data_IF_503222089710
#
_entry.id   IF_503222089710
#
_cell.length_a   1.000
_cell.length_b   1.000
_cell.length_c   1.000
_cell.angle_alpha   90.00
_cell.angle_beta   90.00
_cell.angle_gamma   90.00
#
_symmetry.space_group_name_H-M   'P 1'
#
loop_
_entity.id
_entity.type
_entity.pdbx_description
1 polymer ?
#
# COMPACT_ATOMS: atom_id res chain seq x y z
N UNK A 1 36.61 -42.45 -9.88
CA UNK A 1 37.24 -44.00 -9.05
C UNK A 1 36.45 -43.10 -7.47
N UNK A 2 35.25 -44.43 -6.89
CA UNK A 2 34.30 -44.05 -6.39
C UNK A 2 35.00 -44.99 -5.04
N UNK A 3 35.02 -44.45 -4.15
CA UNK A 3 35.47 -45.37 -2.86
C UNK A 3 34.15 -44.98 -1.34
N UNK A 4 33.49 -46.15 -1.63
CA UNK A 4 32.79 -46.70 -0.46
C UNK A 4 33.03 -47.03 0.31
N UNK A 5 32.21 -47.35 1.48
CA UNK A 5 32.30 -48.09 2.99
C UNK A 5 32.60 -47.58 4.03
N UNK A 6 31.96 -47.31 5.64
CA UNK A 6 30.82 -48.36 5.66
C UNK A 6 30.26 -47.65 7.47
N UNK A 7 29.29 -47.19 7.30
CA UNK A 7 28.45 -48.38 8.05
C UNK A 7 28.51 -48.62 9.57
N UNK A 8 28.24 -48.64 10.13
CA UNK A 8 27.50 -48.72 11.91
C UNK A 8 27.17 -47.52 12.88
N UNK A 9 25.90 -47.66 12.77
CA UNK A 9 24.57 -47.95 13.39
C UNK A 9 24.51 -48.57 14.84
N UNK A 10 23.63 -48.20 15.63
CA UNK A 10 22.90 -48.54 16.96
C UNK A 10 23.72 -47.86 18.32
N UNK A 11 22.79 -46.85 18.86
CA UNK A 11 21.71 -47.53 20.44
C UNK A 11 20.78 -46.97 20.47
N UNK A 12 19.78 -47.12 20.19
CA UNK A 12 18.55 -46.88 20.63
C UNK A 12 18.11 -47.44 22.44
N UNK A 13 17.26 -47.16 22.51
CA UNK A 13 15.83 -47.63 23.90
C UNK A 13 16.62 -46.98 25.90
N UNK A 14 15.88 -46.08 26.13
CA UNK A 14 15.29 -46.60 27.38
C UNK A 14 14.02 -45.45 27.45
N UNK A 15 12.81 -46.51 27.33
CA UNK A 15 11.71 -46.45 27.98
C UNK A 15 11.52 -46.05 29.42
N UNK A 16 10.68 -45.15 29.73
CA UNK A 16 9.48 -45.71 30.57
C UNK A 16 8.78 -44.30 31.59
N UNK A 17 7.36 -45.12 31.65
CA UNK A 17 6.55 -44.18 32.41
C UNK A 17 5.28 -44.16 33.27
N UNK A 18 4.77 -43.38 33.51
CA UNK A 18 3.76 -43.17 34.92
C UNK A 18 4.06 -42.56 36.01
N UNK A 19 3.36 -42.18 36.80
CA UNK A 19 2.05 -42.37 37.41
C UNK A 19 1.44 -40.95 38.37
N UNK A 20 0.37 -40.01 37.82
CA UNK A 20 -0.96 -39.64 38.45
C UNK A 20 -0.45 -39.46 40.13
N UNK A 21 -1.78 -38.43 40.70
CA UNK A 21 -2.41 -38.52 41.58
C UNK A 21 -1.99 -36.57 41.94
N UNK A 22 -2.72 -36.24 42.23
CA UNK A 22 -3.87 -35.81 43.29
C UNK A 22 -4.63 -34.57 43.13
N UNK A 23 -5.92 -33.98 43.44
CA UNK A 23 -6.45 -32.75 42.57
C UNK A 23 -6.57 -31.65 44.23
N UNK A 24 -7.34 -30.45 43.43
CA UNK A 24 -8.20 -30.02 44.23
C UNK A 24 -9.43 -28.76 43.97
N UNK A 25 -10.65 -28.98 44.11
CA UNK A 25 -11.45 -27.80 44.01
C UNK A 25 -13.02 -28.62 44.53
N UNK A 26 -13.71 -27.50 44.75
CA UNK A 26 -14.12 -26.41 45.62
C UNK A 26 -15.24 -26.38 46.58
N UNK A 27 -15.57 -25.43 47.45
CA UNK A 27 -16.93 -25.08 46.91
C UNK A 27 -17.54 -23.60 47.40
N UNK A 28 -18.33 -23.11 46.73
CA UNK A 28 -19.47 -22.42 46.44
C UNK A 28 -19.23 -21.64 47.40
N UNK A 29 -19.88 -20.47 46.59
CA UNK A 29 -22.00 -19.75 46.99
C UNK A 29 -21.66 -18.92 45.66
N UNK A 30 -22.71 -18.74 44.85
CA UNK A 30 -24.16 -18.69 44.62
C UNK A 30 -24.79 -17.43 45.27
N UNK A 31 -25.23 -16.65 44.52
CA UNK A 31 -26.66 -16.07 44.79
C UNK A 31 -26.35 -14.98 43.42
N UNK A 32 -27.32 -15.33 41.90
CA UNK A 32 -28.70 -15.13 41.78
C UNK A 32 -29.27 -13.31 41.89
N UNK A 33 -30.00 -13.17 40.62
CA UNK A 33 -30.52 -11.81 40.17
C UNK A 33 -32.28 -11.92 40.95
N UNK A 34 -33.31 -10.81 40.69
CA UNK A 34 -32.72 -9.43 39.76
C UNK A 34 -33.88 -8.12 40.17
N UNK A 35 -34.78 -7.59 39.50
CA UNK A 35 -34.61 -6.10 39.18
C UNK A 35 -35.72 -5.23 39.60
N UNK A 36 -35.93 -4.17 39.47
CA UNK A 36 -37.16 -2.81 39.63
C UNK A 36 -36.85 -2.51 41.05
N UNK A 37 -37.98 -0.76 40.75
CA UNK A 37 -38.63 0.06 39.43
C UNK A 37 -37.83 1.21 40.81
N UNK A 38 -38.08 2.46 39.68
CA UNK A 38 -37.43 4.33 39.83
C UNK A 38 -38.76 4.76 40.46
N UNK A 39 -38.28 5.96 40.98
CA UNK A 39 -38.53 7.29 40.09
C UNK A 39 -38.00 8.89 40.35
N UNK A 40 -37.99 9.65 39.31
CA UNK A 40 -37.96 11.29 39.44
C UNK A 40 -36.97 11.59 39.77
N UNK A 41 -36.35 13.08 39.22
CA UNK A 41 -37.26 13.98 38.05
C UNK A 41 -36.08 14.89 38.01
N UNK A 42 -36.09 15.85 37.20
CA UNK A 42 -36.12 17.39 36.26
C UNK A 42 -35.04 17.03 35.28
N UNK A 43 -35.27 17.42 33.97
CA UNK A 43 -35.50 18.36 33.40
C UNK A 43 -34.99 19.15 32.74
N UNK A 44 -34.10 19.55 31.78
CA UNK A 44 -34.33 21.23 30.69
C UNK A 44 -33.80 20.40 29.66
N UNK A 45 -34.58 20.66 28.76
CA UNK A 45 -34.85 20.65 27.02
C UNK A 45 -34.26 21.73 26.48
N UNK A 46 -33.56 21.77 25.48
CA UNK A 46 -34.08 23.20 24.57
C UNK A 46 -33.09 22.07 23.13
N UNK A 47 -34.09 21.38 22.56
CA UNK A 47 -34.37 21.53 20.92
C UNK A 47 -34.29 23.07 20.27
N UNK A 48 -33.47 23.30 18.74
CA UNK A 48 -33.61 24.45 18.31
C UNK A 48 -33.41 23.27 16.89
N UNK A 49 -34.87 22.50 16.40
CA UNK A 49 -35.51 23.03 14.70
C UNK A 49 -34.93 23.78 13.51
N UNK A 50 -34.50 23.17 12.94
CA UNK A 50 -34.27 23.02 11.33
C UNK A 50 -35.86 24.03 10.75
N UNK A 51 -35.36 24.72 9.94
CA UNK A 51 -36.16 25.38 9.30
C UNK A 51 -35.50 25.90 7.85
N UNK A 52 -36.19 25.20 7.11
CA UNK A 52 -36.14 25.42 5.49
C UNK A 52 -37.51 25.90 5.49
N UNK A 53 -37.62 26.69 4.58
CA UNK A 53 -38.38 27.77 4.14
C UNK A 53 -38.26 28.47 3.15
N UNK A 54 -39.17 28.45 1.73
CA UNK A 54 -38.78 29.66 0.84
C UNK A 54 -40.26 30.67 0.44
N UNK A 55 -39.69 31.61 -0.58
CA UNK A 55 -40.46 32.61 -0.86
C UNK A 55 -39.94 33.37 -2.11
N UNK A 56 -40.42 33.59 -3.08
CA UNK A 56 -41.72 33.59 -3.92
C UNK A 56 -41.63 34.20 -5.13
N UNK A 57 -43.17 33.42 -6.19
CA UNK A 57 -43.13 33.31 -7.15
C UNK A 57 -43.00 34.83 -7.99
N UNK A 58 -42.71 34.67 -9.62
CA UNK A 58 -43.89 35.79 -10.53
C UNK A 58 -43.37 34.97 -11.79
N UNK A 59 -44.01 34.52 -12.88
CA UNK A 59 -43.79 34.06 -14.24
C UNK A 59 -44.82 34.65 -15.23
N UNK A 60 -45.48 34.93 -15.98
CA UNK A 60 -44.34 34.43 -17.33
C UNK A 60 -44.48 35.14 -18.42
N UNK A 61 -43.52 34.56 -19.43
CA UNK A 61 -43.67 35.32 -21.01
C UNK A 61 -43.60 34.35 -21.91
N UNK A 62 -44.19 33.95 -22.78
CA UNK A 62 -43.72 32.93 -23.95
C UNK A 62 -43.27 33.28 -25.10
N UNK A 63 -42.13 32.71 -25.69
CA UNK A 63 -42.20 32.87 -27.57
C UNK A 63 -41.13 31.19 -27.57
N UNK A 64 -42.10 30.10 -28.41
CA UNK A 64 -41.55 29.48 -28.98
C UNK A 64 -41.57 29.60 -30.55
N UNK A 65 -40.93 28.76 -31.63
CA UNK A 65 -41.11 27.54 -31.59
C UNK A 65 -39.63 26.91 -32.24
N UNK A 66 -39.36 25.69 -32.87
CA UNK A 66 -38.56 24.71 -32.51
C UNK A 66 -38.04 24.56 -33.83
N UNK A 67 -36.55 23.76 -33.53
CA UNK A 67 -35.69 23.56 -34.61
C UNK A 67 -35.00 21.80 -33.98
N UNK A 68 -35.10 21.09 -34.81
CA UNK A 68 -34.18 19.76 -34.82
C UNK A 68 -33.55 19.19 -33.41
N UNK A 69 -34.20 18.76 -32.79
CA UNK A 69 -33.91 17.41 -32.39
C UNK A 69 -33.97 16.43 -33.21
N UNK A 70 -32.38 16.30 -33.94
CA UNK A 70 -31.61 14.96 -34.63
C UNK A 70 -30.26 14.90 -34.48
N UNK A 71 -29.83 14.00 -33.60
CA UNK A 71 -28.15 13.31 -33.40
C UNK A 71 -27.62 12.70 -32.54
N UNK A 72 -28.96 11.59 -32.09
CA UNK A 72 -28.32 10.71 -31.93
C UNK A 72 -27.21 9.52 -32.97
N UNK A 73 -26.23 10.66 -32.62
CA UNK A 73 -25.15 9.65 -33.00
C UNK A 73 -23.76 10.28 -32.83
N UNK A 74 -23.61 8.61 -31.75
CA UNK A 74 -22.27 7.97 -31.44
C UNK A 74 -21.64 9.67 -30.35
N UNK A 75 -20.99 9.03 -29.03
CA UNK A 75 -20.10 9.38 -28.78
C UNK A 75 -18.89 8.18 -29.47
N UNK A 76 -18.61 7.97 -30.72
CA UNK A 76 -17.53 7.90 -31.84
C UNK A 76 -16.25 8.65 -31.74
N UNK A 77 -16.45 9.98 -31.33
CA UNK A 77 -15.18 10.20 -30.56
C UNK A 77 -14.55 9.52 -29.27
N UNK A 78 -14.25 8.23 -29.27
CA UNK A 78 -13.30 7.52 -29.40
C UNK A 78 -11.76 8.73 -28.95
N UNK A 79 -11.49 9.28 -27.92
CA UNK A 79 -10.46 9.83 -27.80
C UNK A 79 -9.38 9.27 -28.43
N UNK A 80 -9.51 8.99 -29.57
CA UNK A 80 -7.92 8.95 -30.70
C UNK A 80 -6.93 10.72 -30.55
N UNK A 81 -7.06 10.93 -28.63
CA UNK A 81 -5.61 10.73 -28.35
C UNK A 81 -4.78 9.20 -28.94
N UNK A 82 -4.37 9.19 -30.08
CA UNK A 82 -3.00 9.95 -30.46
C UNK A 82 -2.73 10.73 -29.16
N UNK A 83 -2.28 10.29 -28.30
CA UNK A 83 -0.88 10.60 -27.30
C UNK A 83 -0.23 10.60 -28.28
N UNK A 84 0.33 10.94 -29.06
CA UNK A 84 1.30 11.38 -29.03
C UNK A 84 2.67 11.22 -27.84
N UNK A 85 2.59 9.84 -27.86
CA UNK A 85 3.55 9.55 -26.83
C UNK A 85 5.02 10.52 -27.26
N UNK A 86 5.41 11.41 -26.98
CA UNK A 86 6.43 12.32 -27.34
C UNK A 86 7.44 10.95 -27.47
N UNK A 87 8.01 10.46 -28.15
CA UNK A 87 9.60 9.89 -28.17
C UNK A 87 9.91 10.75 -27.48
N UNK A 88 10.13 11.34 -26.50
CA UNK A 88 10.82 11.66 -25.33
C UNK A 88 11.66 10.56 -25.39
N UNK A 89 12.70 10.11 -26.29
CA UNK A 89 14.00 9.24 -26.61
C UNK A 89 13.88 8.68 -25.39
N UNK A 90 13.90 7.21 -25.84
CA UNK A 90 14.10 6.03 -24.32
C UNK A 90 15.27 6.42 -23.97
N UNK A 91 16.31 7.39 -24.16
CA UNK A 91 17.00 8.03 -22.96
C UNK A 91 16.65 8.80 -22.97
N UNK A 92 15.84 9.86 -23.17
CA UNK A 92 15.46 10.93 -22.12
C UNK A 92 14.46 10.40 -20.60
N UNK A 93 13.36 9.58 -20.94
CA UNK A 93 12.44 8.46 -20.12
C UNK A 93 13.92 8.15 -19.05
N UNK A 94 14.82 7.17 -19.54
CA UNK A 94 15.92 6.61 -18.70
C UNK A 94 16.28 7.42 -17.52
N UNK A 95 16.42 8.97 -18.06
CA UNK A 95 17.46 10.29 -17.80
C UNK A 95 16.53 10.60 -16.72
N UNK A 96 15.23 10.95 -16.69
CA UNK A 96 14.13 10.87 -15.86
C UNK A 96 14.36 9.86 -14.64
N UNK A 97 13.63 8.77 -15.08
CA UNK A 97 13.84 7.31 -14.06
C UNK A 97 14.75 7.71 -13.00
N UNK A 98 16.64 8.11 -13.92
CA UNK A 98 17.44 7.98 -12.87
C UNK A 98 17.44 8.96 -11.69
N UNK A 99 17.04 10.41 -12.16
CA UNK A 99 17.23 11.32 -11.67
C UNK A 99 16.03 11.12 -10.28
N UNK A 100 14.70 10.57 -10.40
CA UNK A 100 13.63 10.06 -9.57
C UNK A 100 14.69 9.01 -8.77
N UNK A 101 15.03 8.08 -9.33
CA UNK A 101 15.95 6.94 -7.93
C UNK A 101 17.09 7.56 -7.30
N UNK A 102 17.74 8.79 -7.99
CA UNK A 102 18.42 9.00 -7.17
C UNK A 102 17.76 10.39 -5.92
N UNK A 103 16.54 10.56 -6.19
CA UNK A 103 15.56 11.12 -5.16
C UNK A 103 15.29 10.53 -3.79
N UNK A 104 15.22 9.29 -4.71
CA UNK A 104 15.12 8.47 -3.77
C UNK A 104 16.00 7.55 -2.67
N UNK A 105 17.08 7.63 -3.37
CA UNK A 105 18.60 7.22 -2.61
C UNK A 105 18.96 8.66 -1.62
N UNK A 106 18.25 9.24 -1.90
CA UNK A 106 18.99 10.79 -0.91
C UNK A 106 17.87 11.13 0.55
N UNK A 107 17.10 9.90 0.09
CA UNK A 107 16.26 9.57 1.92
C UNK A 107 17.40 9.02 2.83
N UNK A 108 18.89 8.46 2.34
CA UNK A 108 19.61 8.03 3.45
C UNK A 108 20.00 9.35 4.44
N UNK A 109 20.22 10.64 3.67
CA UNK A 109 20.76 11.81 4.71
C UNK A 109 19.47 11.82 6.54
N UNK A 110 18.29 11.50 5.56
CA UNK A 110 17.39 11.61 6.39
C UNK A 110 17.30 10.18 7.76
N UNK A 111 17.44 8.59 7.51
CA UNK A 111 18.06 7.89 8.16
C UNK A 111 19.51 7.84 8.89
N UNK A 112 20.02 8.64 8.19
CA UNK A 112 21.57 9.14 9.00
C UNK A 112 21.18 9.77 10.15
N UNK A 113 20.46 10.97 9.93
CA UNK A 113 19.38 12.35 10.81
C UNK A 113 18.62 11.76 12.00
N UNK A 114 17.74 10.64 11.88
CA UNK A 114 16.64 10.07 12.60
C UNK A 114 15.67 10.46 12.22
N UNK A 115 15.80 11.56 11.11
CA UNK A 115 14.53 12.38 10.89
C UNK A 115 13.26 11.46 10.35
N UNK A 116 12.63 10.58 11.00
CA UNK A 116 11.49 9.20 10.35
C UNK A 116 10.01 9.97 9.94
N UNK A 117 10.18 11.02 10.68
CA UNK A 117 8.76 11.73 9.41
C UNK A 117 8.68 12.41 8.42
N UNK A 118 9.98 13.36 8.19
CA UNK A 118 10.77 13.89 6.97
C UNK A 118 10.90 12.47 5.87
N UNK A 119 11.48 11.29 6.92
CA UNK A 119 12.29 9.81 5.71
C UNK A 119 10.71 9.68 5.17
N UNK A 120 9.81 9.79 6.14
CA UNK A 120 9.06 8.74 5.58
C UNK A 120 7.63 9.92 4.31
N UNK A 121 8.19 11.03 4.22
CA UNK A 121 7.52 12.35 3.84
C UNK A 121 7.99 12.08 2.54
N UNK A 122 9.17 12.01 1.99
CA UNK A 122 10.03 12.11 0.87
C UNK A 122 10.26 10.83 0.53
N UNK A 123 10.44 9.96 1.37
CA UNK A 123 10.18 8.36 0.61
C UNK A 123 9.11 8.24 -0.33
N UNK A 124 7.50 8.35 0.13
CA UNK A 124 6.76 8.45 -0.41
C UNK A 124 6.44 9.35 -1.68
N UNK A 125 6.86 10.42 -1.68
CA UNK A 125 7.13 11.18 -2.83
C UNK A 125 7.81 11.05 -3.79
N UNK A 126 9.65 10.60 -3.21
CA UNK A 126 10.23 10.43 -4.21
C UNK A 126 9.65 8.78 -4.96
N UNK A 127 9.06 7.85 -4.06
CA UNK A 127 8.81 6.47 -4.40
C UNK A 127 7.60 6.43 -5.57
N UNK A 128 6.34 7.73 -5.16
CA UNK A 128 5.41 7.59 -5.91
C UNK A 128 5.56 8.02 -7.33
N UNK A 129 6.75 9.36 -7.67
CA UNK A 129 7.35 9.88 -9.34
C UNK A 129 7.86 8.57 -9.48
N UNK A 130 8.95 8.04 -8.74
CA UNK A 130 9.29 6.37 -9.76
C UNK A 130 8.64 5.53 -10.12
N UNK A 131 7.73 5.27 -9.75
CA UNK A 131 6.37 4.45 -9.58
C UNK A 131 6.36 4.47 -10.88
N UNK A 132 5.72 5.91 -11.17
CA UNK A 132 5.07 5.98 -12.50
C UNK A 132 5.89 5.99 -13.32
N UNK A 133 6.97 6.49 -13.41
CA UNK A 133 8.13 6.31 -14.89
C UNK A 133 8.32 5.22 -15.01
N UNK A 134 8.95 4.09 -13.99
CA UNK A 134 9.31 2.76 -14.11
C UNK A 134 8.24 1.71 -14.76
N UNK A 135 6.97 2.18 -14.31
CA UNK A 135 6.01 1.81 -15.17
C UNK A 135 5.22 1.67 -16.59
N UNK A 136 5.84 2.95 -16.99
CA UNK A 136 6.10 3.26 -18.38
C UNK A 136 7.43 2.65 -18.86
N UNK A 137 8.07 2.31 -18.97
CA UNK A 137 9.05 1.63 -18.91
C UNK A 137 9.41 0.32 -19.01
N UNK A 138 8.42 -0.42 -18.11
CA UNK A 138 7.89 -1.68 -18.44
C UNK A 138 6.75 -1.67 -18.90
N UNK A 139 6.45 -0.93 -19.23
CA UNK A 139 5.24 -1.14 -20.97
C UNK A 139 5.71 -1.49 -22.14
N UNK A 140 6.85 -0.14 -22.08
CA UNK A 140 7.32 0.10 -23.12
C UNK A 140 8.41 -1.03 -24.19
N UNK A 141 8.58 -1.79 -22.54
CA UNK A 141 10.06 -3.17 -22.75
C UNK A 141 9.25 -4.18 -23.38
N UNK A 142 9.95 -4.80 -24.60
CA UNK A 142 9.45 -6.21 -25.21
C UNK A 142 9.42 -7.22 -24.10
N UNK A 143 8.03 -8.12 -24.52
CA UNK A 143 7.20 -9.21 -23.27
C UNK A 143 8.29 -10.52 -23.23
N UNK A 144 9.78 -10.62 -22.96
CA UNK A 144 10.67 -11.46 -22.71
C UNK A 144 11.21 -11.10 -22.14
N UNK A 145 11.38 -9.69 -21.60
CA UNK A 145 12.19 -9.48 -20.77
C UNK A 145 10.66 -8.69 -19.26
N UNK A 146 9.82 -8.27 -20.15
CA UNK A 146 8.64 -7.48 -19.17
C UNK A 146 8.67 -8.66 -18.06
N UNK A 147 8.54 -9.54 -18.02
CA UNK A 147 8.41 -10.63 -16.64
C UNK A 147 9.13 -9.88 -15.21
N UNK A 148 10.68 -10.45 -15.76
CA UNK A 148 11.95 -10.34 -15.06
C UNK A 148 11.51 -8.40 -14.43
N UNK A 149 11.39 -7.49 -15.76
CA UNK A 149 11.28 -6.20 -14.71
C UNK A 149 10.50 -6.47 -14.02
N UNK A 150 8.92 -6.54 -14.31
CA UNK A 150 8.38 -6.65 -13.39
C UNK A 150 8.18 -7.03 -11.95
N UNK A 151 9.00 -8.33 -12.32
CA UNK A 151 9.75 -8.72 -10.64
C UNK A 151 10.37 -8.17 -9.45
N UNK A 152 11.45 -7.56 -10.38
CA UNK A 152 12.75 -6.38 -9.74
C UNK A 152 11.54 -5.23 -9.41
N UNK A 153 10.42 -4.76 -10.08
CA UNK A 153 9.41 -3.45 -9.74
C UNK A 153 8.84 -3.45 -8.23
N UNK A 154 8.14 -4.85 -8.24
CA UNK A 154 7.74 -5.85 -7.16
C UNK A 154 8.86 -5.57 -6.11
N UNK A 155 9.72 -5.71 -6.23
CA UNK A 155 11.06 -5.79 -5.35
C UNK A 155 11.12 -5.20 -4.61
N UNK A 156 11.19 -3.62 -5.55
CA UNK A 156 11.79 -2.75 -5.40
C UNK A 156 10.79 -1.96 -4.44
N UNK A 157 9.66 -1.63 -4.68
CA UNK A 157 8.34 -0.75 -4.15
C UNK A 157 7.40 -1.69 -2.74
N UNK A 158 8.12 -3.87 -2.72
CA UNK A 158 7.49 -3.85 -1.84
C UNK A 158 9.10 -3.58 -0.74
N UNK A 159 10.08 -3.34 -0.59
CA UNK A 159 11.19 -2.87 -0.08
C UNK A 159 11.03 -1.29 0.51
N UNK A 160 10.40 -0.60 -0.41
CA UNK A 160 10.59 0.65 -0.51
C UNK A 160 9.09 0.86 0.75
N UNK A 161 7.75 -0.31 0.82
CA UNK A 161 6.83 -0.21 1.57
C UNK A 161 7.08 -0.95 2.96
N UNK A 162 8.28 -1.84 3.10
CA UNK A 162 9.13 -2.22 4.20
C UNK A 162 9.76 -1.09 5.05
N UNK A 163 10.70 -0.24 3.98
CA UNK A 163 10.67 0.24 4.89
C UNK A 163 10.18 1.54 5.62
N UNK A 164 9.04 1.74 4.80
CA UNK A 164 8.40 2.74 5.27
C UNK A 164 7.94 2.10 6.82
N UNK A 165 7.50 1.31 6.75
CA UNK A 165 7.02 0.71 7.97
C UNK A 165 8.14 1.01 9.09
N UNK A 166 8.98 0.47 8.80
CA UNK A 166 10.62 0.03 9.80
C UNK A 166 10.98 1.68 10.20
N UNK A 167 10.64 2.62 9.64
CA UNK A 167 10.79 3.86 9.64
C UNK A 167 9.44 4.36 10.57
N UNK A 168 8.20 4.08 10.55
CA UNK A 168 7.13 4.31 11.56
C UNK A 168 7.28 3.75 12.87
N UNK A 169 7.84 2.57 12.99
CA UNK A 169 8.42 1.43 14.14
C UNK A 169 9.92 2.27 14.50
N UNK A 170 10.30 3.11 13.71
CA UNK A 170 11.95 3.69 14.28
C UNK A 170 13.03 2.10 14.44
N UNK A 171 12.97 1.08 13.85
CA UNK A 171 13.55 0.25 13.73
C UNK A 171 14.48 0.22 13.22
N UNK A 172 15.62 1.16 13.47
CA UNK A 172 17.08 1.10 12.66
C UNK A 172 18.13 0.05 11.84
N UNK A 173 17.80 -1.37 12.17
CA UNK A 173 18.09 -2.29 11.42
C UNK A 173 17.28 -2.82 10.28
N UNK A 174 16.26 -2.74 10.42
CA UNK A 174 15.07 -3.05 10.03
C UNK A 174 15.15 -2.39 8.47
N UNK A 175 15.12 -0.43 8.42
CA UNK A 175 15.56 0.13 8.28
C UNK A 175 16.47 0.44 7.18
N UNK A 176 17.84 0.08 7.41
CA UNK A 176 19.20 -0.24 6.87
C UNK A 176 18.74 -1.29 6.03
N UNK A 177 18.71 -2.62 6.16
CA UNK A 177 18.07 -3.92 5.46
C UNK A 177 17.01 -3.27 4.14
N UNK A 178 15.79 -2.50 4.71
CA UNK A 178 14.93 -2.30 3.64
C UNK A 178 15.93 -1.52 2.60
N UNK A 179 16.78 -0.50 3.08
CA UNK A 179 17.74 0.22 1.96
C UNK A 179 18.52 0.27 1.51
N UNK A 180 19.17 -0.90 1.98
CA UNK A 180 20.24 -2.15 1.27
C UNK A 180 19.46 -2.52 0.06
N UNK A 181 18.31 -3.06 0.18
CA UNK A 181 17.44 -4.10 -1.02
C UNK A 181 16.92 -2.93 -1.80
N UNK A 182 16.45 -2.36 -1.62
CA UNK A 182 16.01 -0.56 -2.78
C UNK A 182 17.27 -0.56 -3.76
N UNK A 183 18.69 -0.15 -3.24
CA UNK A 183 19.78 -0.04 -3.77
C UNK A 183 20.14 -1.19 -4.84
N UNK A 184 20.00 -2.37 -4.10
CA UNK A 184 20.17 -3.41 -4.91
C UNK A 184 19.26 -3.60 -5.80
N UNK A 185 17.75 -3.65 -5.65
CA UNK A 185 16.83 -3.79 -6.80
C UNK A 185 17.29 -2.27 -7.50
N UNK A 186 17.51 -0.92 -7.29
CA UNK A 186 17.36 -0.26 -8.32
C UNK A 186 18.77 -0.42 -9.59
N UNK A 187 19.86 -0.98 -8.78
CA UNK A 187 21.05 -1.37 -9.42
C UNK A 187 20.65 -2.46 -10.87
N UNK A 188 19.71 -3.48 -10.25
CA UNK A 188 19.51 -4.66 -11.49
C UNK A 188 18.22 -4.28 -12.15
N UNK A 189 17.69 -2.78 -11.81
CA UNK A 189 16.63 -2.55 -12.78
C UNK A 189 17.43 -1.81 -13.82
N UNK A 190 18.73 -0.94 -13.24
CA UNK A 190 19.47 0.04 -14.34
C UNK A 190 20.40 -1.28 -15.00
N UNK A 191 20.67 -2.56 -14.75
CA UNK A 191 21.26 -3.43 -15.75
C UNK A 191 20.77 -3.85 -16.93
N UNK A 192 19.09 -3.88 -16.73
CA UNK A 192 18.11 -4.17 -17.78
C UNK A 192 17.75 -3.85 -18.35
N UNK A 193 17.83 -2.35 -18.42
CA UNK A 193 17.16 -1.19 -19.17
C UNK A 193 17.95 -0.27 -20.29
N UNK A 194 19.46 0.11 -19.84
CA UNK A 194 20.52 0.10 -20.19
C UNK A 194 21.40 -0.82 -21.62
#
# INVERSE_FOLDING_TARGET
>A
MALRLAVQALSATSLSPAEATSPNKPPSSVQQHPPMPAPATSSRRRLVTIAMASAALLAPQLLLPPAAARGAGAFDGALDLRIIIPEESSEEAQAVVRTHARNLLRVKRLIDAGAWRELQAELRASASNLKQDLYAIIQATDPTRRADLRRLYSDLFNSVTSLDYAARDKDVPQVQEHYGNIVTALDQIFSKIT
#
